data_IF_410723780666
#
_entry.id   IF_410723780666
#
_cell.length_a   1.000
_cell.length_b   1.000
_cell.length_c   1.000
_cell.angle_alpha   90.00
_cell.angle_beta   90.00
_cell.angle_gamma   90.00
#
_symmetry.space_group_name_H-M   'P 1'
#
loop_
_entity.id
_entity.type
_entity.pdbx_description
1 polymer ?
#
# COMPACT_ATOMS: atom_id res chain seq x y z
N UNK A 1 7.72 -1.91 -29.47
CA UNK A 1 6.73 -1.58 -28.55
C UNK A 1 8.01 -1.14 -27.33
N UNK A 2 8.43 -0.53 -27.47
CA UNK A 2 9.40 0.16 -26.15
C UNK A 2 9.73 1.81 -25.94
N UNK A 3 8.98 2.44 -25.39
CA UNK A 3 8.96 3.95 -25.25
C UNK A 3 8.01 4.33 -24.20
N UNK A 4 7.28 3.66 -23.76
CA UNK A 4 6.33 3.94 -22.31
C UNK A 4 7.49 4.15 -20.82
N UNK A 5 8.41 3.41 -20.83
CA UNK A 5 9.17 3.24 -19.70
C UNK A 5 9.49 4.40 -19.34
N UNK A 6 10.08 4.95 -20.28
CA UNK A 6 11.01 6.46 -19.56
C UNK A 6 9.99 7.63 -19.65
N UNK A 7 8.98 7.55 -19.89
CA UNK A 7 7.76 8.73 -20.21
C UNK A 7 7.10 8.71 -18.75
N UNK A 8 6.56 7.64 -18.64
CA UNK A 8 5.62 6.51 -17.56
C UNK A 8 6.66 7.07 -16.26
N UNK A 9 8.19 6.51 -16.06
CA UNK A 9 9.01 6.86 -15.02
C UNK A 9 9.51 8.63 -14.66
N UNK A 10 9.47 9.11 -15.77
CA UNK A 10 9.60 10.84 -15.45
C UNK A 10 7.99 11.33 -14.88
N UNK A 11 6.98 10.82 -15.49
CA UNK A 11 5.77 11.47 -15.16
C UNK A 11 5.53 10.58 -13.74
N UNK A 12 6.02 9.93 -13.16
CA UNK A 12 5.71 9.14 -11.47
C UNK A 12 6.85 9.83 -10.65
N UNK A 13 7.72 10.28 -11.30
CA UNK A 13 9.26 11.42 -10.39
C UNK A 13 8.20 12.71 -10.60
N UNK A 14 7.57 13.30 -11.44
CA UNK A 14 7.18 14.67 -11.65
C UNK A 14 5.88 14.54 -10.56
N UNK A 15 4.76 13.53 -10.43
CA UNK A 15 3.82 13.45 -9.75
C UNK A 15 4.22 13.67 -8.02
N UNK A 16 4.87 12.62 -7.36
CA UNK A 16 6.16 12.09 -6.37
C UNK A 16 7.20 13.84 -6.35
N UNK A 17 7.33 14.82 -7.30
CA UNK A 17 7.98 15.76 -7.02
C UNK A 17 7.74 16.80 -5.56
N UNK A 18 8.00 17.06 -4.64
CA UNK A 18 7.85 18.33 -3.72
C UNK A 18 6.75 19.55 -4.43
N UNK A 19 7.47 19.40 -5.70
CA UNK A 19 6.68 20.91 -6.18
C UNK A 19 5.45 20.26 -7.18
N UNK A 20 5.18 19.68 -7.32
CA UNK A 20 3.71 18.55 -7.79
C UNK A 20 2.74 18.86 -6.44
N UNK A 21 3.43 18.15 -5.49
CA UNK A 21 2.32 18.15 -3.97
C UNK A 21 2.32 19.56 -3.40
N UNK A 22 2.94 20.48 -3.15
CA UNK A 22 3.12 21.76 -2.74
C UNK A 22 1.72 22.34 -3.50
N UNK A 23 2.05 22.57 -5.31
CA UNK A 23 1.54 23.04 -6.17
C UNK A 23 -0.16 22.85 -5.80
N UNK A 24 -0.04 20.82 -5.96
CA UNK A 24 -2.17 20.25 -5.62
C UNK A 24 -2.38 21.05 -4.27
N UNK A 25 -1.26 21.34 -3.20
CA UNK A 25 -1.89 21.93 -2.07
C UNK A 25 -2.54 23.17 -2.09
N UNK A 26 -1.68 23.70 -2.94
CA UNK A 26 -2.00 25.34 -3.01
C UNK A 26 -3.16 25.25 -4.16
N UNK A 27 -3.81 24.19 -5.18
CA UNK A 27 -4.76 24.19 -5.82
C UNK A 27 -5.78 23.97 -4.93
N UNK A 28 -5.80 22.79 -4.53
CA UNK A 28 -7.03 22.64 -3.22
C UNK A 28 -7.34 23.79 -2.38
N UNK A 29 -6.66 24.09 -1.68
CA UNK A 29 -6.57 25.50 -1.27
C UNK A 29 -7.55 26.37 -1.83
N UNK A 30 -7.23 27.31 -3.12
CA UNK A 30 -8.09 27.61 -4.00
C UNK A 30 -9.30 27.13 -4.26
N UNK A 31 -9.27 26.12 -4.21
CA UNK A 31 -10.75 25.06 -4.52
C UNK A 31 -11.47 25.37 -3.59
N UNK A 32 -11.22 25.44 -2.13
CA UNK A 32 -11.69 25.65 -1.03
C UNK A 32 -12.21 27.04 -0.56
N UNK A 33 -11.32 27.92 -1.04
CA UNK A 33 -11.95 29.23 -1.49
C UNK A 33 -13.08 29.47 -2.15
N UNK A 34 -12.96 29.03 -3.08
CA UNK A 34 -14.10 29.04 -3.73
C UNK A 34 -15.52 28.65 -3.95
N UNK A 35 -15.77 27.39 -2.92
CA UNK A 35 -16.55 27.07 -2.63
C UNK A 35 -16.86 27.49 -1.15
N UNK A 36 -16.27 28.50 -0.31
CA UNK A 36 -16.67 29.22 0.61
C UNK A 36 -16.91 30.84 0.38
N UNK A 37 -17.41 30.93 -1.46
CA UNK A 37 -17.92 32.16 -1.69
C UNK A 37 -17.05 33.05 -2.19
N UNK A 38 -15.65 32.87 -2.34
CA UNK A 38 -14.72 34.00 -2.63
C UNK A 38 -14.18 33.60 -3.89
N UNK A 39 -14.42 34.38 -4.65
CA UNK A 39 -13.82 34.43 -6.44
C UNK A 39 -14.64 34.48 -7.08
N UNK A 40 -15.96 34.33 -7.44
CA UNK A 40 -17.13 33.75 -8.26
C UNK A 40 -16.35 33.66 -9.47
N UNK A 41 -16.65 34.48 -10.31
CA UNK A 41 -16.00 33.16 -12.19
C UNK A 41 -14.63 33.24 -12.28
N UNK A 42 -13.65 34.32 -11.27
CA UNK A 42 -12.55 34.26 -11.74
C UNK A 42 -11.63 33.18 -10.99
N UNK A 43 -12.18 32.21 -10.17
CA UNK A 43 -12.05 31.34 -9.38
C UNK A 43 -11.14 30.48 -10.02
N UNK A 44 -10.77 30.11 -11.59
CA UNK A 44 -9.98 29.18 -12.22
C UNK A 44 -8.30 29.78 -12.14
N UNK A 45 -8.75 31.35 -12.06
CA UNK A 45 -7.30 32.13 -12.39
C UNK A 45 -6.92 32.28 -10.71
N UNK A 46 -7.69 31.89 -9.92
CA UNK A 46 -7.28 31.47 -8.24
C UNK A 46 -6.51 30.74 -7.76
N UNK A 47 -6.91 29.30 -8.35
CA UNK A 47 -6.46 28.24 -8.37
C UNK A 47 -5.15 28.10 -9.40
N UNK A 48 -5.09 28.26 -10.44
CA UNK A 48 -3.96 28.47 -11.30
C UNK A 48 -3.21 28.99 -10.37
N UNK A 49 -3.55 30.71 -9.87
CA UNK A 49 -2.14 31.29 -9.15
C UNK A 49 -1.36 30.70 -8.36
N UNK A 50 -2.47 29.87 -7.81
CA UNK A 50 -2.14 29.53 -5.80
C UNK A 50 -1.51 27.58 -6.15
N UNK A 51 -1.97 27.20 -7.28
CA UNK A 51 -1.20 25.70 -7.97
C UNK A 51 0.47 26.48 -8.57
N UNK A 52 0.95 27.59 -9.16
CA UNK A 52 1.83 28.32 -9.19
C UNK A 52 2.58 28.83 -8.17
N UNK A 53 1.60 29.45 -7.47
CA UNK A 53 2.69 30.17 -6.31
C UNK A 53 3.24 28.98 -5.71
N UNK A 54 2.43 27.70 -5.15
CA UNK A 54 2.72 26.88 -3.97
C UNK A 54 4.21 25.92 -4.73
N UNK A 55 4.17 25.66 -6.40
CA UNK A 55 5.16 25.40 -6.97
C UNK A 55 6.13 26.54 -7.27
N UNK A 56 6.28 27.42 -7.02
CA UNK A 56 7.63 28.54 -6.85
C UNK A 56 8.14 28.64 -5.50
N UNK A 57 7.47 28.21 -4.46
CA UNK A 57 8.07 29.00 -3.09
C UNK A 57 8.91 27.56 -2.89
N UNK A 58 8.68 26.54 -3.41
CA UNK A 58 9.21 25.17 -2.88
C UNK A 58 10.97 25.48 -3.24
N UNK A 59 11.59 25.32 -2.15
CA UNK A 59 13.31 24.99 -1.97
C UNK A 59 13.61 23.72 -3.16
N UNK A 60 14.03 24.63 -4.23
CA UNK A 60 14.88 23.91 -5.29
C UNK A 60 16.08 22.55 -4.41
N UNK A 61 16.12 21.53 -5.10
CA UNK A 61 16.21 20.50 -4.43
C UNK A 61 18.32 20.71 -4.59
N UNK A 62 18.42 20.23 -2.92
CA UNK A 62 20.42 20.71 -2.75
C UNK A 62 21.41 19.59 -3.95
N UNK A 63 22.17 20.27 -4.19
CA UNK A 63 23.20 19.96 -5.14
C UNK A 63 23.63 18.58 -4.32
N UNK A 64 23.53 17.67 -5.17
CA UNK A 64 24.48 16.29 -5.08
C UNK A 64 25.80 16.68 -4.70
N UNK A 65 26.83 16.51 -3.96
CA UNK A 65 27.72 16.59 -3.70
C UNK A 65 28.68 15.96 -4.61
N UNK A 66 29.95 15.72 -6.03
CA UNK A 66 30.69 14.86 -6.42
C UNK A 66 30.72 14.14 -5.87
N UNK A 67 30.63 12.56 -6.37
CA UNK A 67 31.04 11.04 -5.97
C UNK A 67 32.46 11.41 -6.09
N UNK A 68 33.43 11.04 -5.01
CA UNK A 68 34.75 10.51 -5.64
C UNK A 68 34.69 9.34 -6.28
N UNK A 69 35.85 9.71 -7.76
CA UNK A 69 36.08 8.43 -8.33
C UNK A 69 36.03 7.11 -7.37
N UNK A 70 35.89 5.80 -7.91
CA UNK A 70 36.10 4.88 -7.46
C UNK A 70 37.64 4.89 -7.64
N UNK A 71 38.25 4.36 -6.80
CA UNK A 71 39.82 3.77 -7.23
C UNK A 71 39.98 2.60 -8.23
N UNK A 72 40.95 2.89 -8.92
CA UNK A 72 41.72 1.72 -9.80
C UNK A 72 41.35 0.53 -9.18
N UNK A 73 41.00 -0.95 -9.98
CA UNK A 73 40.63 -2.57 -9.69
C UNK A 73 41.71 -2.73 -9.22
N UNK A 74 42.31 -3.56 -8.23
CA UNK A 74 43.35 -4.43 -8.04
C UNK A 74 43.55 -5.86 -8.57
N UNK A 75 44.06 -5.81 -9.52
CA UNK A 75 44.69 -6.86 -10.18
C UNK A 75 44.22 -8.42 -9.27
N UNK A 76 43.76 -9.95 -9.57
CA UNK A 76 43.72 -10.78 -8.98
C UNK A 76 44.60 -11.68 -8.46
N UNK A 77 44.03 -12.30 -6.98
CA UNK A 77 44.49 -13.48 -6.53
C UNK A 77 45.59 -13.59 -5.37
N UNK A 78 45.62 -14.62 -4.53
CA UNK A 78 45.39 -15.94 -4.77
C UNK A 78 44.48 -15.99 -3.10
N UNK A 79 43.60 -17.27 -2.61
CA UNK A 79 42.83 -18.56 -1.72
C UNK A 79 43.54 -17.69 -0.14
N UNK A 80 42.32 -17.51 0.51
CA UNK A 80 42.55 -18.10 2.00
C UNK A 80 41.08 -19.17 1.73
N UNK A 81 41.48 -20.11 2.57
CA UNK A 81 40.50 -21.58 3.01
C UNK A 81 39.53 -21.29 4.15
N UNK A 82 38.61 -22.05 4.58
CA UNK A 82 38.05 -23.07 5.84
C UNK A 82 37.64 -22.15 6.45
N UNK A 83 36.46 -22.37 6.88
CA UNK A 83 35.85 -23.44 7.48
C UNK A 83 33.78 -23.20 7.33
N UNK A 84 33.47 -24.45 7.08
CA UNK A 84 32.49 -24.44 7.04
C UNK A 84 31.56 -24.41 8.20
N UNK A 85 31.11 -24.16 8.98
CA UNK A 85 30.22 -24.38 9.96
C UNK A 85 28.79 -24.66 10.13
N UNK A 86 28.68 -26.03 9.65
CA UNK A 86 27.44 -26.64 9.49
C UNK A 86 26.86 -26.58 10.76
N UNK A 87 25.81 -25.88 11.27
CA UNK A 87 25.07 -25.83 12.51
C UNK A 87 23.84 -26.79 11.70
N UNK A 88 23.83 -28.09 12.03
CA UNK A 88 22.31 -28.85 11.96
C UNK A 88 21.94 -28.28 13.23
N UNK A 89 21.04 -27.87 13.76
CA UNK A 89 19.84 -27.55 14.65
C UNK A 89 19.02 -28.93 14.82
N UNK A 90 19.03 -29.25 16.13
CA UNK A 90 18.21 -30.63 16.68
C UNK A 90 16.69 -30.40 15.60
N UNK A 91 16.30 -31.64 14.84
CA UNK A 91 14.91 -31.79 14.65
C UNK A 91 14.33 -31.98 15.85
N UNK A 92 13.62 -30.67 16.56
CA UNK A 92 12.54 -30.94 17.51
C UNK A 92 11.12 -31.16 16.90
N UNK A 93 10.35 -32.50 16.73
CA UNK A 93 9.27 -32.57 16.58
C UNK A 93 8.65 -31.37 17.07
N UNK A 94 8.77 -30.62 16.87
CA UNK A 94 7.87 -29.24 17.13
C UNK A 94 6.98 -29.14 15.84
N UNK A 95 5.56 -29.12 16.54
CA UNK A 95 4.42 -28.73 16.25
C UNK A 95 4.91 -27.37 14.91
N UNK A 96 4.71 -27.58 13.58
CA UNK A 96 4.97 -26.39 13.09
C UNK A 96 4.75 -25.00 13.69
N UNK A 97 5.63 -24.01 13.72
CA UNK A 97 5.42 -22.78 14.59
C UNK A 97 4.33 -21.98 13.39
N UNK A 98 3.37 -21.51 14.16
CA UNK A 98 2.06 -20.75 13.67
C UNK A 98 2.76 -19.91 12.80
N UNK A 99 1.94 -19.92 11.64
CA UNK A 99 2.13 -18.78 10.26
C UNK A 99 2.04 -17.54 11.03
N UNK A 100 3.65 -16.87 10.74
CA UNK A 100 3.46 -15.67 11.15
C UNK A 100 2.59 -14.36 10.38
N UNK A 101 2.35 -15.26 9.43
CA UNK A 101 1.58 -13.66 8.33
C UNK A 101 0.27 -14.06 8.50
N UNK A 102 -0.43 -15.23 9.20
CA UNK A 102 -1.78 -15.58 9.53
C UNK A 102 -1.55 -14.80 10.90
N UNK A 103 -0.57 -14.76 11.75
CA UNK A 103 -0.65 -14.25 13.42
C UNK A 103 -1.08 -12.16 13.31
N UNK A 104 0.42 -11.97 12.12
CA UNK A 104 0.21 -10.87 11.79
C UNK A 104 -1.15 -10.06 11.09
N UNK A 105 -1.80 -10.91 10.78
CA UNK A 105 -3.03 -10.36 9.75
C UNK A 105 -4.34 -10.35 11.48
N UNK A 106 -4.10 -11.14 12.02
CA UNK A 106 -5.44 -11.58 13.13
C UNK A 106 -4.98 -10.44 14.08
N UNK A 107 -3.36 -9.94 13.79
CA UNK A 107 -3.37 -8.93 14.82
C UNK A 107 -4.20 -7.25 14.17
N UNK A 108 -3.59 -6.84 13.04
CA UNK A 108 -4.04 -6.30 12.30
C UNK A 108 -5.63 -6.04 12.19
N UNK A 109 -6.60 -7.12 12.08
CA UNK A 109 -7.56 -7.49 12.08
C UNK A 109 -8.58 -7.04 13.50
N UNK A 110 -7.88 -6.95 14.32
CA UNK A 110 -8.53 -6.90 15.26
C UNK A 110 -8.37 -5.13 16.46
N UNK A 111 -7.80 -4.59 15.22
CA UNK A 111 -7.42 -3.05 15.31
C UNK A 111 -8.56 -2.33 14.41
N UNK A 112 -8.92 -3.24 13.52
CA UNK A 112 -10.07 -2.34 12.34
C UNK A 112 -11.59 -2.77 12.84
N UNK A 113 -12.74 -1.55 12.71
CA UNK A 113 -13.85 -2.03 12.83
C UNK A 113 -14.69 -2.89 11.64
N UNK A 114 -14.36 -3.52 12.31
CA UNK A 114 -15.18 -5.26 11.20
C UNK A 114 -16.57 -5.32 11.68
N UNK A 115 -17.27 -5.80 10.70
CA UNK A 115 -19.05 -6.30 11.33
C UNK A 115 -18.83 -7.96 11.43
N UNK A 116 -19.31 -8.10 12.86
CA UNK A 116 -19.24 -9.72 13.07
C UNK A 116 -20.18 -10.57 11.74
N UNK A 117 -20.94 -10.00 11.44
CA UNK A 117 -22.11 -10.48 9.54
C UNK A 117 -21.00 -11.48 8.77
N UNK A 118 -19.60 -10.58 8.50
CA UNK A 118 -18.99 -10.87 7.55
C UNK A 118 -17.92 -12.23 7.54
N UNK A 119 -18.00 -12.69 9.18
CA UNK A 119 -17.87 -13.96 9.15
C UNK A 119 -16.02 -13.98 8.98
N UNK A 120 -15.51 -13.08 9.14
CA UNK A 120 -14.06 -12.97 9.08
C UNK A 120 -13.10 -13.82 9.97
N UNK A 121 -13.83 -13.82 11.44
CA UNK A 121 -13.38 -14.78 12.29
C UNK A 121 -13.54 -16.51 11.86
N UNK A 122 -14.51 -16.64 11.36
CA UNK A 122 -14.88 -18.47 11.23
C UNK A 122 -13.72 -18.23 10.09
N UNK A 123 -13.41 -17.13 9.32
CA UNK A 123 -12.66 -17.58 7.88
C UNK A 123 -11.01 -17.82 8.35
N UNK A 124 -10.47 -16.90 9.58
CA UNK A 124 -9.38 -17.09 10.34
C UNK A 124 -9.21 -18.85 10.96
N UNK A 125 -10.53 -18.88 11.43
CA UNK A 125 -10.51 -20.21 12.24
C UNK A 125 -10.24 -21.20 10.86
N UNK A 126 -10.63 -21.26 10.10
CA UNK A 126 -10.75 -22.49 8.64
C UNK A 126 -9.12 -22.36 8.29
N UNK A 127 -8.85 -20.88 8.13
CA UNK A 127 -7.18 -21.20 7.52
C UNK A 127 -6.37 -21.58 8.15
N UNK A 128 -6.38 -21.50 9.82
CA UNK A 128 -5.44 -22.49 11.13
C UNK A 128 -5.93 -23.62 10.94
N UNK A 129 -7.15 -23.92 10.90
CA UNK A 129 -7.44 -25.42 10.35
C UNK A 129 -6.89 -26.09 9.19
N UNK A 130 -6.82 -24.60 7.99
CA UNK A 130 -6.44 -25.97 6.83
C UNK A 130 -4.43 -26.21 6.78
N UNK A 131 -3.96 -24.87 7.75
CA UNK A 131 -2.76 -25.02 7.40
C UNK A 131 -2.07 -24.21 6.33
N UNK A 132 -0.58 -24.10 6.32
CA UNK A 132 0.31 -23.41 5.49
C UNK A 132 0.05 -23.73 3.71
N UNK A 133 -0.31 -23.07 3.05
CA UNK A 133 -0.56 -23.56 1.39
C UNK A 133 -0.77 -22.68 0.35
N UNK A 134 -0.52 -22.60 -0.85
CA UNK A 134 -0.68 -21.85 -1.94
C UNK A 134 -2.10 -20.73 -1.79
N UNK A 135 -3.06 -21.82 -1.28
CA UNK A 135 -4.32 -21.10 -1.44
C UNK A 135 -4.35 -20.31 0.04
N UNK A 136 -3.90 -20.44 1.06
CA UNK A 136 -3.76 -19.96 2.19
C UNK A 136 -2.94 -18.84 2.15
N UNK A 137 -2.16 -19.04 1.95
CA UNK A 137 -1.07 -18.13 1.38
C UNK A 137 -1.49 -16.70 0.64
N UNK A 138 -2.28 -17.21 -0.13
CA UNK A 138 -3.16 -16.55 -1.26
C UNK A 138 -4.18 -15.50 -0.88
N UNK A 139 -4.34 -16.08 0.23
CA UNK A 139 -5.85 -15.41 1.03
C UNK A 139 -5.31 -14.81 1.90
N UNK A 140 -4.39 -14.83 3.20
CA UNK A 140 -3.34 -14.24 4.10
C UNK A 140 -2.87 -13.02 3.64
N UNK A 141 -1.85 -13.17 2.21
CA UNK A 141 -1.35 -12.18 1.67
C UNK A 141 -1.80 -10.92 1.29
N UNK A 142 -2.85 -11.23 0.22
CA UNK A 142 -3.73 -10.45 -0.72
C UNK A 142 -4.70 -10.50 -0.43
N UNK A 143 -5.87 -11.44 -0.74
CA UNK A 143 -7.56 -11.59 -0.87
C UNK A 143 -7.95 -10.99 0.13
N UNK A 144 -7.83 -11.52 1.69
CA UNK A 144 -8.33 -10.78 2.68
C UNK A 144 -8.03 -9.50 2.91
N UNK A 145 -6.98 -8.58 2.85
CA UNK A 145 -6.52 -7.44 3.53
C UNK A 145 -6.95 -6.82 2.27
N UNK A 146 -7.21 -7.44 1.12
CA UNK A 146 -7.82 -6.43 -0.16
C UNK A 146 -9.05 -6.03 0.12
N UNK A 147 -9.87 -7.53 0.40
CA UNK A 147 -11.61 -7.25 0.70
C UNK A 147 -11.70 -6.94 1.80
N UNK A 148 -10.81 -6.10 3.09
CA UNK A 148 -10.58 -5.75 3.76
C UNK A 148 -10.57 -3.69 3.85
N UNK A 149 -9.83 -3.69 3.12
CA UNK A 149 -9.52 -2.01 2.42
C UNK A 149 -10.90 -1.71 1.94
N UNK A 150 -11.79 -2.83 0.70
CA UNK A 150 -12.53 -2.22 -0.37
C UNK A 150 -13.82 -2.28 1.03
N UNK A 151 -13.74 -2.61 1.52
CA UNK A 151 -14.93 -2.71 3.14
C UNK A 151 -14.74 -1.14 3.46
N UNK A 152 -13.80 -0.77 4.14
CA UNK A 152 -13.05 0.06 4.61
C UNK A 152 -13.29 1.45 3.54
N UNK A 153 -12.69 1.22 2.55
CA UNK A 153 -13.23 2.47 1.70
C UNK A 153 -14.71 2.84 1.60
N UNK A 154 -15.29 1.70 0.93
CA UNK A 154 -16.65 1.79 0.85
C UNK A 154 -17.63 2.36 2.45
N UNK A 155 -16.89 2.20 3.20
CA UNK A 155 -17.42 2.92 4.71
C UNK A 155 -17.16 4.49 4.83
N UNK A 156 -16.25 4.63 4.23
CA UNK A 156 -15.91 5.74 4.25
C UNK A 156 -16.19 6.90 3.55
N UNK A 157 -16.71 6.21 2.57
CA UNK A 157 -17.84 7.08 1.15
C UNK A 157 -19.58 6.48 1.75
N UNK A 158 -20.36 6.08 2.55
CA UNK A 158 -20.83 5.94 2.95
C UNK A 158 -22.07 7.05 3.28
N UNK A 159 -21.62 7.85 3.54
CA UNK A 159 -22.62 9.60 3.83
C UNK A 159 -22.75 10.17 2.45
N UNK A 160 -22.22 9.84 1.68
CA UNK A 160 -22.24 10.29 0.28
C UNK A 160 -22.69 8.90 -0.92
N UNK A 161 -22.92 7.61 -0.17
CA UNK A 161 -23.55 6.83 -1.17
C UNK A 161 -24.81 6.99 -1.30
N UNK A 162 -25.53 6.71 -2.68
CA UNK A 162 -26.59 6.70 -3.11
C UNK A 162 -27.78 5.56 -2.47
N UNK A 163 -28.73 5.67 -2.58
CA UNK A 163 -29.96 4.87 -1.86
C UNK A 163 -29.52 3.33 -2.95
N UNK A 164 -29.08 3.31 -4.02
CA UNK A 164 -28.92 1.81 -4.48
C UNK A 164 -27.46 1.50 -4.41
N UNK A 165 -27.02 1.76 -3.17
CA UNK A 165 -25.22 1.61 -2.93
C UNK A 165 -25.54 0.10 -2.36
N UNK A 166 -24.96 -0.97 -2.57
CA UNK A 166 -24.64 -2.35 -1.95
C UNK A 166 -24.57 -2.06 -0.54
N UNK A 167 -24.67 -3.00 0.61
CA UNK A 167 -24.02 -3.03 1.81
C UNK A 167 -22.58 -3.43 1.69
N UNK A 168 -21.72 -2.56 2.17
CA UNK A 168 -20.39 -2.80 2.27
C UNK A 168 -20.57 -3.98 3.50
N UNK A 169 -21.37 -4.46 4.19
CA UNK A 169 -20.95 -5.17 5.35
C UNK A 169 -21.16 -6.45 4.56
N UNK A 170 -22.48 -6.47 3.61
CA UNK A 170 -22.97 -7.55 3.44
C UNK A 170 -22.02 -8.22 1.52
N UNK A 171 -21.21 -6.92 1.25
CA UNK A 171 -20.42 -7.38 -0.06
C UNK A 171 -18.76 -7.91 0.81
N UNK A 172 -18.78 -7.58 1.90
CA UNK A 172 -17.45 -8.48 2.67
C UNK A 172 -18.22 -9.60 2.98
N UNK A 173 -18.85 -10.05 3.87
CA UNK A 173 -19.39 -11.08 4.16
C UNK A 173 -19.55 -12.49 2.86
N UNK A 174 -19.78 -11.58 1.59
CA UNK A 174 -19.79 -12.18 0.36
C UNK A 174 -18.44 -13.04 0.05
N UNK A 175 -17.50 -11.73 0.00
CA UNK A 175 -15.99 -12.24 -0.40
C UNK A 175 -15.33 -12.87 0.28
N UNK A 176 -15.55 -12.85 2.27
CA UNK A 176 -15.17 -13.52 2.93
C UNK A 176 -15.62 -15.25 2.69
N UNK A 177 -16.78 -15.75 2.59
CA UNK A 177 -17.38 -16.82 2.12
C UNK A 177 -16.86 -17.64 0.63
N UNK A 178 -16.83 -16.72 -0.40
CA UNK A 178 -16.40 -17.03 -1.41
C UNK A 178 -14.75 -17.59 -0.79
N UNK A 179 -13.93 -16.66 -0.02
CA UNK A 179 -12.75 -17.26 0.12
C UNK A 179 -12.71 -18.49 1.32
N UNK A 180 -14.01 -18.72 1.92
CA UNK A 180 -13.94 -20.02 2.27
C UNK A 180 -13.94 -21.22 1.50
N UNK A 181 -14.93 -20.73 0.77
CA UNK A 181 -14.92 -21.81 -0.45
C UNK A 181 -14.08 -22.66 -1.07
N UNK A 182 -12.94 -21.37 -1.34
CA UNK A 182 -11.73 -22.01 -1.76
C UNK A 182 -10.73 -22.76 -1.26
N UNK A 183 -10.91 -22.75 0.37
CA UNK A 183 -10.46 -23.93 1.20
C UNK A 183 -10.40 -25.26 1.54
N UNK A 184 -11.82 -25.25 0.81
CA UNK A 184 -12.70 -26.93 1.09
C UNK A 184 -14.04 -26.76 1.46
#
# INVERSE_FOLDING_TARGET
MATSDGYGRRALRYLESTRNLVGCGGGALGLGLHFAGLGGAWWPGVVAGLYGAGALLTPGPKPTPPQPAPPPAPTPAPVSVSVSVSVSAPRETAEPPPDPELEALTVYLDTVPLPASAGVDALLAALRETGPGPAADRIVRHRLPVAVDGYLRARTWLPWAGPDTPDPAAELGREVKQLAAELG
#
